data_IF_217038507388
#
_entry.id   IF_217038507388
#
_cell.length_a   1.000
_cell.length_b   1.000
_cell.length_c   1.000
_cell.angle_alpha   90.00
_cell.angle_beta   90.00
_cell.angle_gamma   90.00
#
_symmetry.space_group_name_H-M   'P 1'
#
loop_
_entity.id
_entity.type
_entity.pdbx_description
1 polymer ?
#
# COMPACT_ATOMS: atom_id res chain seq x y z
N UNK A 1 6.52 -31.78 38.66
CA UNK A 1 7.50 -30.91 39.15
C UNK A 1 6.92 -29.48 38.70
N UNK A 2 7.35 -28.62 39.92
CA UNK A 2 6.59 -27.30 40.13
C UNK A 2 6.36 -26.09 38.67
N UNK A 3 6.00 -25.18 38.61
CA UNK A 3 5.99 -24.02 37.72
C UNK A 3 7.11 -22.66 38.96
N UNK A 4 7.90 -22.23 38.22
CA UNK A 4 8.52 -20.88 38.96
C UNK A 4 6.93 -19.92 38.22
N UNK A 5 6.79 -19.46 39.37
CA UNK A 5 6.10 -17.99 39.52
C UNK A 5 7.82 -16.63 39.52
N UNK A 6 7.24 -15.92 38.64
CA UNK A 6 8.30 -14.77 38.86
C UNK A 6 7.76 -13.64 38.97
N UNK A 7 8.00 -12.91 40.22
CA UNK A 7 7.38 -11.85 40.82
C UNK A 7 7.83 -10.33 40.03
N UNK A 8 6.73 -9.51 39.55
CA UNK A 8 6.92 -8.15 38.82
C UNK A 8 7.65 -7.43 40.29
N UNK A 9 8.66 -6.86 40.77
CA UNK A 9 8.67 -5.51 41.62
C UNK A 9 8.30 -4.48 41.22
N UNK A 10 7.05 -3.17 42.12
CA UNK A 10 6.50 -1.66 41.82
C UNK A 10 7.83 -1.32 42.47
N UNK A 11 8.38 -0.39 42.11
CA UNK A 11 8.96 0.84 42.58
C UNK A 11 8.43 1.77 42.78
N UNK A 12 8.20 2.44 43.53
CA UNK A 12 7.27 4.01 43.55
C UNK A 12 8.28 5.00 43.97
N UNK A 13 8.30 6.09 43.38
CA UNK A 13 8.74 7.26 43.81
C UNK A 13 8.21 8.26 43.81
N UNK A 14 8.36 9.22 44.80
CA UNK A 14 7.90 9.86 45.85
C UNK A 14 7.80 10.83 45.20
N UNK A 15 6.59 11.84 45.75
CA UNK A 15 6.45 13.59 45.45
C UNK A 15 6.92 14.21 46.67
N UNK A 16 7.15 15.43 46.23
CA UNK A 16 7.39 16.13 47.64
C UNK A 16 7.18 17.97 46.84
N UNK A 17 6.15 18.44 47.78
CA UNK A 17 5.78 19.46 46.98
C UNK A 17 6.52 20.83 47.54
N UNK A 18 6.35 21.77 46.47
CA UNK A 18 7.31 22.97 46.72
C UNK A 18 5.84 24.46 46.86
N UNK A 19 6.00 24.84 47.66
CA UNK A 19 5.11 26.14 48.33
C UNK A 19 4.94 27.37 47.62
N UNK A 20 3.77 28.33 47.49
CA UNK A 20 2.91 29.03 46.89
C UNK A 20 4.05 30.16 47.00
N UNK A 21 3.76 30.73 45.62
CA UNK A 21 4.29 32.40 45.75
C UNK A 21 2.98 33.43 45.31
N UNK A 22 2.54 34.64 45.89
CA UNK A 22 1.55 35.43 45.69
C UNK A 22 2.35 36.58 45.31
N UNK A 23 1.68 36.92 44.14
CA UNK A 23 1.56 38.01 43.53
C UNK A 23 0.66 38.81 42.82
N UNK A 24 0.22 39.84 43.31
CA UNK A 24 -1.10 40.69 43.25
C UNK A 24 -0.46 41.21 41.92
N UNK A 25 -1.25 41.84 41.24
CA UNK A 25 -0.68 43.03 39.69
C UNK A 25 -2.19 43.79 39.76
N UNK A 26 -1.67 44.79 39.89
CA UNK A 26 -2.88 46.07 39.91
C UNK A 26 -3.36 46.30 38.62
N UNK A 27 -4.88 46.44 38.04
CA UNK A 27 -5.84 47.15 37.63
C UNK A 27 -5.42 48.53 37.25
N UNK A 28 -4.58 49.28 35.93
CA UNK A 28 -5.21 50.54 35.93
C UNK A 28 -6.17 50.66 34.57
N UNK A 29 -7.14 51.07 34.63
CA UNK A 29 -8.25 51.84 34.19
C UNK A 29 -7.87 53.44 33.64
N UNK A 30 -7.57 53.47 32.23
CA UNK A 30 -7.76 55.37 31.71
C UNK A 30 -8.60 55.41 31.04
N UNK A 31 -9.82 56.05 31.19
CA UNK A 31 -10.73 56.91 30.46
C UNK A 31 -10.09 57.67 29.58
N UNK A 32 -10.13 58.29 28.66
CA UNK A 32 -9.83 59.95 27.91
C UNK A 32 -10.62 59.75 27.13
N UNK A 33 -11.78 60.84 26.81
CA UNK A 33 -12.85 61.14 26.10
C UNK A 33 -11.67 62.55 24.87
N UNK A 34 -11.80 62.68 24.21
CA UNK A 34 -11.77 64.20 23.39
C UNK A 34 -12.24 64.00 21.95
N UNK A 35 -13.14 65.10 22.09
CA UNK A 35 -14.27 65.72 20.67
C UNK A 35 -13.39 66.16 19.70
N UNK A 36 -14.27 65.52 18.56
CA UNK A 36 -14.78 66.27 17.32
C UNK A 36 -13.68 67.41 16.37
N UNK A 37 -13.64 66.87 15.18
CA UNK A 37 -14.12 68.06 14.09
C UNK A 37 -14.10 67.78 12.97
N UNK A 38 -14.55 68.33 12.30
CA UNK A 38 -15.30 68.34 10.90
C UNK A 38 -14.59 68.77 10.28
N UNK A 39 -14.12 67.54 8.90
CA UNK A 39 -13.50 68.17 7.64
C UNK A 39 -14.03 68.02 6.37
N UNK A 40 -14.80 68.97 6.04
CA UNK A 40 -15.70 68.49 4.66
C UNK A 40 -14.27 68.64 3.88
N UNK A 41 -14.11 67.46 3.00
CA UNK A 41 -13.52 66.77 1.81
C UNK A 41 -14.74 67.30 0.77
N UNK A 42 -13.81 67.83 -0.39
CA UNK A 42 -14.65 68.34 -1.59
C UNK A 42 -14.68 66.84 -2.31
N UNK A 43 -15.33 66.31 -3.23
CA UNK A 43 -15.21 64.85 -4.26
C UNK A 43 -14.64 65.74 -5.27
N UNK A 44 -13.57 66.02 -5.89
CA UNK A 44 -13.02 66.09 -7.31
C UNK A 44 -13.30 64.91 -7.70
N UNK A 45 -13.99 64.68 -8.94
CA UNK A 45 -14.33 64.08 -9.71
C UNK A 45 -13.56 63.34 -10.91
N UNK A 46 -12.40 63.34 -10.79
CA UNK A 46 -11.39 62.80 -12.07
C UNK A 46 -11.44 61.69 -12.76
N UNK A 47 -12.54 61.86 -13.73
CA UNK A 47 -12.92 60.82 -15.01
C UNK A 47 -11.82 60.33 -15.39
N UNK A 48 -10.94 59.09 -14.27
CA UNK A 48 -9.76 58.23 -15.09
C UNK A 48 -10.20 57.21 -15.83
N UNK A 49 -9.94 56.52 -16.83
CA UNK A 49 -10.12 55.65 -17.82
C UNK A 49 -9.97 54.38 -17.21
N UNK A 50 -10.96 53.49 -16.29
CA UNK A 50 -10.17 52.25 -16.14
C UNK A 50 -9.99 51.46 -16.91
N UNK A 51 -8.90 50.90 -17.85
CA UNK A 51 -8.06 49.96 -18.01
C UNK A 51 -8.76 48.76 -17.54
N UNK A 52 -9.88 47.57 -17.52
CA UNK A 52 -9.80 46.78 -17.39
C UNK A 52 -8.19 46.00 -17.20
N UNK A 53 -8.12 45.23 -16.54
CA UNK A 53 -7.03 44.44 -16.28
C UNK A 53 -6.65 43.54 -17.00
N UNK A 54 -6.12 43.17 -17.75
CA UNK A 54 -5.66 42.18 -18.93
C UNK A 54 -5.87 40.73 -18.29
N UNK A 55 -7.36 39.85 -18.95
CA UNK A 55 -7.45 38.64 -18.17
C UNK A 55 -6.37 37.71 -17.94
N UNK A 56 -6.50 37.33 -16.19
CA UNK A 56 -4.92 36.48 -15.81
C UNK A 56 -5.64 35.47 -16.57
N UNK A 57 -4.77 35.32 -17.53
CA UNK A 57 -4.45 33.74 -18.19
C UNK A 57 -4.33 32.64 -17.11
N UNK A 58 -5.81 31.74 -16.78
CA UNK A 58 -5.54 30.85 -15.98
C UNK A 58 -4.24 29.87 -16.58
N UNK A 59 -3.14 30.11 -15.40
CA UNK A 59 -2.07 28.99 -15.70
C UNK A 59 -2.50 27.45 -16.11
N UNK A 60 -1.79 27.08 -17.04
CA UNK A 60 -2.08 25.65 -17.65
C UNK A 60 -2.25 25.14 -16.56
N UNK A 61 -3.42 24.14 -16.58
CA UNK A 61 -3.68 23.27 -15.69
C UNK A 61 -2.37 22.18 -15.82
N UNK A 62 -1.86 22.02 -14.69
CA UNK A 62 -0.69 20.87 -14.75
C UNK A 62 -0.84 19.28 -15.44
N UNK A 63 -0.55 18.77 -16.54
CA UNK A 63 -0.74 17.75 -17.03
C UNK A 63 -1.53 16.50 -16.33
N UNK A 64 -2.89 16.11 -16.19
CA UNK A 64 -3.55 15.16 -15.03
C UNK A 64 -2.36 14.16 -16.04
N UNK A 65 -1.36 13.23 -14.58
CA UNK A 65 -0.65 12.46 -15.24
C UNK A 65 -1.53 11.34 -15.01
N UNK A 66 -1.48 11.06 -16.56
CA UNK A 66 -2.33 9.28 -16.71
C UNK A 66 -2.10 8.45 -15.61
N UNK A 67 -3.27 7.91 -15.25
CA UNK A 67 -3.49 6.97 -14.01
C UNK A 67 -2.37 6.09 -14.50
N UNK A 68 -1.89 5.00 -13.52
CA UNK A 68 -0.57 4.54 -13.44
C UNK A 68 -1.33 2.73 -14.00
N UNK A 69 -0.95 1.86 -14.78
CA UNK A 69 -1.63 0.72 -15.14
C UNK A 69 -0.97 -0.29 -14.10
N UNK A 70 -1.47 -0.93 -13.08
CA UNK A 70 -0.95 -1.73 -12.07
C UNK A 70 -1.41 -2.82 -12.30
N UNK A 71 -0.36 -3.89 -11.87
CA UNK A 71 -0.72 -5.09 -11.39
C UNK A 71 -0.62 -6.02 -10.24
N UNK A 72 -1.62 -6.44 -9.52
CA UNK A 72 -1.12 -6.67 -7.85
C UNK A 72 -1.13 -7.68 -8.01
N UNK A 73 0.50 -8.85 -7.67
CA UNK A 73 0.33 -9.78 -7.51
C UNK A 73 0.55 -10.52 -5.99
N UNK A 74 -0.19 -10.73 -5.30
CA UNK A 74 -0.21 -10.84 -3.65
C UNK A 74 -0.50 -12.71 -3.16
N UNK A 75 0.09 -13.03 -2.62
CA UNK A 75 -0.32 -14.49 -1.70
C UNK A 75 -1.61 -14.32 -0.41
N UNK A 76 -2.52 -13.35 -1.13
CA UNK A 76 -3.41 -13.01 0.14
C UNK A 76 -4.07 -14.09 0.41
N UNK A 77 -4.17 -14.09 2.09
CA UNK A 77 -5.14 -15.53 2.58
C UNK A 77 -3.67 -15.63 3.84
N UNK A 78 -2.42 -15.54 3.56
CA UNK A 78 -1.49 -15.79 4.60
C UNK A 78 -1.05 -14.75 5.43
N UNK A 79 -1.71 -13.33 5.08
CA UNK A 79 -1.75 -12.61 5.89
C UNK A 79 -2.73 -11.54 5.88
N UNK A 80 -2.92 -10.24 6.65
CA UNK A 80 -4.20 -9.65 6.40
C UNK A 80 -3.64 -8.26 5.68
N UNK A 81 -2.32 -8.26 5.83
CA UNK A 81 -2.07 -6.86 5.01
C UNK A 81 -1.88 -6.96 3.42
N UNK A 82 -2.15 -8.36 2.87
CA UNK A 82 -2.74 -7.93 1.77
C UNK A 82 -3.62 -7.31 1.32
N UNK A 83 -4.60 -7.49 1.99
CA UNK A 83 -6.33 -6.98 2.29
C UNK A 83 -6.55 -5.59 2.05
N UNK A 84 -5.49 -5.06 3.32
CA UNK A 84 -5.24 -3.32 3.08
C UNK A 84 -4.38 -2.91 2.41
N UNK A 85 -3.64 -3.84 1.28
CA UNK A 85 -3.02 -3.14 0.34
C UNK A 85 -3.99 -3.37 -0.86
N UNK A 86 -4.84 -4.31 -1.04
CA UNK A 86 -5.68 -4.10 -2.26
C UNK A 86 -6.85 -3.32 -2.37
N UNK A 87 -7.35 -3.09 -0.79
CA UNK A 87 -8.16 -1.38 -0.35
C UNK A 87 -7.48 -0.29 -0.68
N UNK A 88 -5.92 -0.50 -0.55
CA UNK A 88 -4.91 1.00 -0.67
C UNK A 88 -4.77 1.14 -2.52
N UNK A 89 -5.08 -0.17 -2.94
CA UNK A 89 -5.00 -0.28 -4.83
C UNK A 89 -6.34 0.61 -4.56
N UNK A 90 -7.59 0.08 -4.52
CA UNK A 90 -8.68 0.50 -5.13
C UNK A 90 -8.94 1.92 -4.47
N UNK A 91 -8.53 2.54 -3.38
CA UNK A 91 -8.59 4.20 -3.02
C UNK A 91 -7.66 4.68 -3.86
N UNK A 92 -6.57 4.16 -4.29
CA UNK A 92 -5.95 5.08 -5.06
C UNK A 92 -6.25 5.33 -6.77
N UNK A 93 -6.49 4.33 -6.95
CA UNK A 93 -7.82 4.02 -8.40
C UNK A 93 -9.12 5.03 -8.48
N UNK A 94 -9.81 4.91 -7.21
CA UNK A 94 -10.63 5.99 -6.94
C UNK A 94 -10.55 7.85 -7.10
N UNK A 95 -8.75 8.24 -7.08
CA UNK A 95 -8.12 9.26 -6.79
C UNK A 95 -7.44 9.34 -7.85
N UNK A 96 -8.09 8.12 -9.17
CA UNK A 96 -7.25 8.01 -10.73
C UNK A 96 -5.87 8.37 -10.60
N UNK A 97 -5.03 7.23 -9.64
CA UNK A 97 -3.55 7.63 -9.54
C UNK A 97 -3.12 6.39 -10.31
N UNK A 98 -3.99 4.84 -9.54
CA UNK A 98 -3.54 3.71 -10.81
C UNK A 98 -4.81 3.47 -11.09
N UNK A 99 -4.60 2.15 -12.13
CA UNK A 99 -5.76 1.67 -12.91
C UNK A 99 -5.49 0.29 -12.52
N UNK A 100 -5.99 -0.58 -11.93
CA UNK A 100 -5.70 -1.70 -11.34
C UNK A 100 -6.50 -2.83 -12.74
N UNK A 101 -5.69 -2.97 -13.43
CA UNK A 101 -5.44 -3.77 -14.39
C UNK A 101 -5.61 -5.33 -15.13
N UNK A 102 -4.82 -6.18 -13.37
CA UNK A 102 -5.22 -7.47 -12.77
C UNK A 102 -4.68 -7.96 -11.52
N UNK A 103 -5.36 -8.54 -10.90
CA UNK A 103 -4.57 -9.57 -9.85
C UNK A 103 -4.37 -10.80 -10.08
N UNK A 104 -3.25 -10.85 -9.41
CA UNK A 104 -2.43 -12.64 -9.79
C UNK A 104 -1.94 -12.81 -8.28
N UNK A 105 -2.59 -14.45 -8.03
CA UNK A 105 -2.58 -14.66 -6.72
C UNK A 105 -1.44 -15.70 -6.78
N UNK A 106 -0.87 -16.01 -6.00
CA UNK A 106 1.03 -17.05 -5.47
C UNK A 106 0.50 -18.27 -4.39
N UNK A 107 -0.92 -17.80 -3.54
CA UNK A 107 -0.94 -18.77 -2.68
C UNK A 107 -1.81 -19.32 -3.57
N UNK A 108 -1.44 -21.23 -3.21
CA UNK A 108 -2.11 -22.58 -4.14
C UNK A 108 -3.67 -22.78 -3.01
N UNK A 109 -4.46 -21.64 -2.85
CA UNK A 109 -5.92 -22.25 -2.06
C UNK A 109 -7.03 -21.78 -3.06
N UNK A 110 -7.68 -22.04 -2.89
CA UNK A 110 -9.28 -22.04 -3.53
C UNK A 110 -9.94 -20.94 -3.40
N UNK A 111 -10.09 -20.68 -2.20
CA UNK A 111 -10.66 -20.06 -1.89
C UNK A 111 -10.02 -18.31 -2.00
N UNK A 112 -8.97 -17.90 -2.43
CA UNK A 112 -8.52 -16.68 -2.66
C UNK A 112 -8.63 -15.91 -3.91
N UNK A 113 -8.92 -16.62 -4.62
CA UNK A 113 -9.72 -15.81 -6.13
C UNK A 113 -11.01 -15.88 -5.75
N UNK A 114 -12.01 -16.26 -5.45
CA UNK A 114 -13.46 -15.80 -4.85
C UNK A 114 -12.75 -14.29 -3.94
N UNK A 115 -12.31 -14.70 -2.88
CA UNK A 115 -12.02 -13.60 -1.81
C UNK A 115 -11.53 -11.96 -2.59
N UNK A 116 -10.56 -12.53 -3.31
CA UNK A 116 -10.36 -10.93 -4.43
C UNK A 116 -11.32 -10.46 -5.01
N UNK A 117 -11.99 -11.10 -5.58
CA UNK A 117 -13.14 -10.96 -6.39
C UNK A 117 -14.26 -10.20 -5.77
N UNK A 118 -14.69 -10.77 -4.17
CA UNK A 118 -15.23 -10.09 -3.19
C UNK A 118 -14.93 -8.72 -2.95
N UNK A 119 -13.97 -9.04 -2.38
CA UNK A 119 -13.03 -7.60 -2.45
C UNK A 119 -13.31 -5.92 -3.36
N UNK A 120 -12.75 -6.73 -4.53
CA UNK A 120 -12.50 -5.87 -5.91
C UNK A 120 -14.26 -5.63 -5.99
N UNK A 121 -15.11 -6.26 -5.96
CA UNK A 121 -16.69 -6.56 -5.94
C UNK A 121 -17.19 -4.77 -4.80
N UNK A 122 -17.10 -5.17 -3.44
CA UNK A 122 -17.00 -4.21 -2.72
C UNK A 122 -16.59 -2.70 -2.78
N UNK A 123 -15.75 -3.06 -3.74
CA UNK A 123 -15.17 -1.27 -4.25
C UNK A 123 -15.80 -1.03 -5.53
N UNK A 124 -16.61 -1.86 -6.18
CA UNK A 124 -17.48 -1.74 -7.53
C UNK A 124 -16.41 -2.11 -8.52
N UNK A 125 -15.56 -2.96 -8.42
CA UNK A 125 -14.30 -3.19 -9.70
C UNK A 125 -14.24 -4.91 -10.11
N UNK A 126 -15.86 -5.92 -9.78
CA UNK A 126 -15.47 -7.21 -10.11
C UNK A 126 -15.07 -7.43 -11.02
N UNK A 127 -15.32 -6.57 -12.63
CA UNK A 127 -14.85 -7.05 -13.46
C UNK A 127 -12.85 -7.16 -13.96
N UNK A 128 -12.37 -6.94 -12.60
CA UNK A 128 -11.08 -6.69 -12.48
C UNK A 128 -10.77 -7.91 -12.35
N UNK A 129 -9.31 -8.50 -13.95
CA UNK A 129 -8.96 -9.95 -14.13
C UNK A 129 -8.27 -10.43 -12.95
N UNK A 130 -8.75 -11.91 -13.00
CA UNK A 130 -8.22 -12.36 -11.38
C UNK A 130 -7.32 -13.59 -12.34
N UNK A 131 -6.21 -13.85 -11.78
CA UNK A 131 -5.20 -15.05 -12.08
C UNK A 131 -4.74 -16.02 -11.28
N UNK A 132 -4.91 -17.38 -10.97
CA UNK A 132 -4.19 -17.52 -10.13
C UNK A 132 -3.28 -18.73 -10.39
N UNK A 133 -1.74 -18.91 -9.42
CA UNK A 133 -1.05 -19.86 -9.68
C UNK A 133 -1.84 -21.32 -9.31
N UNK A 134 -1.19 -22.09 -10.50
CA UNK A 134 -1.92 -23.75 -9.86
C UNK A 134 -0.47 -24.46 -9.40
N UNK A 135 0.35 -24.19 -9.32
CA UNK A 135 1.33 -25.05 -8.49
C UNK A 135 2.54 -24.07 -7.66
N UNK A 136 1.79 -23.38 -7.15
CA UNK A 136 1.88 -22.40 -6.20
C UNK A 136 2.83 -23.21 -4.78
N UNK A 137 2.78 -22.36 -3.61
CA UNK A 137 3.16 -22.62 -2.61
C UNK A 137 2.37 -22.39 -0.99
N UNK A 138 2.14 -22.68 -0.09
CA UNK A 138 0.94 -22.37 0.87
C UNK A 138 -0.39 -22.49 0.70
N UNK A 139 -0.59 -23.83 0.53
CA UNK A 139 -1.66 -24.15 0.10
C UNK A 139 -2.82 -24.19 1.76
N UNK A 140 -2.07 -24.19 2.34
CA UNK A 140 -2.91 -23.78 3.86
C UNK A 140 -3.97 -23.08 3.95
N UNK A 141 -5.31 -23.98 4.49
CA UNK A 141 -6.38 -22.76 4.92
C UNK A 141 -6.00 -21.87 5.77
N UNK A 142 -6.69 -20.18 4.51
CA UNK A 142 -6.50 -19.00 5.17
C UNK A 142 -7.80 -18.78 6.41
N UNK A 143 -6.93 -17.92 7.73
CA UNK A 143 -7.91 -17.51 8.60
C UNK A 143 -9.05 -16.91 8.28
N UNK A 144 -9.09 -16.07 7.14
CA UNK A 144 -10.33 -15.01 6.59
C UNK A 144 -10.70 -15.05 5.17
N UNK A 145 -10.47 -15.27 4.22
CA UNK A 145 -10.70 -16.28 2.63
C UNK A 145 -12.03 -17.28 2.71
N UNK A 146 -12.58 -17.53 4.12
CA UNK A 146 -13.84 -17.98 4.15
C UNK A 146 -14.84 -17.08 4.11
N UNK A 147 -14.68 -15.39 4.39
CA UNK A 147 -15.88 -14.31 4.47
C UNK A 147 -16.65 -14.93 3.36
N UNK A 148 -15.74 -15.59 2.17
CA UNK A 148 -16.67 -15.68 0.93
C UNK A 148 -18.06 -16.48 1.07
N UNK A 149 -18.24 -17.20 1.79
CA UNK A 149 -18.89 -18.23 2.26
C UNK A 149 -20.18 -17.30 3.17
N UNK A 150 -20.11 -16.20 3.83
CA UNK A 150 -20.45 -15.73 4.56
C UNK A 150 -22.13 -15.02 3.86
N UNK A 151 -23.29 -15.67 4.92
CA UNK A 151 -24.46 -15.14 4.39
C UNK A 151 -25.24 -13.77 5.08
N UNK A 152 -25.76 -13.00 4.53
CA UNK A 152 -26.70 -12.07 4.81
C UNK A 152 -28.38 -12.02 4.44
N UNK A 153 -29.00 -13.14 5.10
CA UNK A 153 -29.97 -13.60 4.75
C UNK A 153 -29.87 -15.22 3.88
N UNK A 154 -30.47 -14.98 2.43
CA UNK A 154 -30.25 -15.74 1.38
C UNK A 154 -29.20 -15.73 0.50
N UNK A 155 -28.75 -14.28 0.17
CA UNK A 155 -27.26 -14.03 -0.69
C UNK A 155 -25.78 -13.68 0.57
N UNK A 156 -25.21 -14.01 -0.13
CA UNK A 156 -23.75 -13.85 -0.14
C UNK A 156 -23.69 -12.05 0.83
N UNK A 157 -22.68 -12.65 1.52
CA UNK A 157 -22.49 -11.18 2.47
C UNK A 157 -21.74 -10.20 1.98
N UNK A 158 -20.67 -10.45 0.63
CA UNK A 158 -19.38 -10.37 0.17
C UNK A 158 -19.93 -10.87 -1.53
N UNK A 159 -21.20 -10.48 -2.21
CA UNK A 159 -20.68 -11.10 -3.59
C UNK A 159 -19.67 -10.90 -4.49
N UNK A 160 -19.93 -12.10 -5.43
CA UNK A 160 -18.47 -12.43 -6.13
C UNK A 160 -18.94 -13.43 -7.13
N UNK A 161 -18.73 -13.27 -8.21
CA UNK A 161 -18.83 -13.98 -9.52
C UNK A 161 -17.66 -15.49 -9.53
N UNK A 162 -16.76 -15.31 -9.28
CA UNK A 162 -15.98 -16.63 -8.90
C UNK A 162 -16.05 -17.45 -7.83
N UNK A 163 -16.90 -18.48 -7.64
CA UNK A 163 -17.10 -19.92 -6.59
C UNK A 163 -15.59 -20.44 -6.38
N UNK A 164 -14.87 -20.32 -6.69
CA UNK A 164 -13.64 -21.71 -6.56
C UNK A 164 -12.14 -21.02 -7.64
N UNK A 165 -11.36 -20.70 -6.89
CA UNK A 165 -10.02 -20.26 -7.51
C UNK A 165 -9.80 -21.41 -8.75
N UNK A 166 -10.48 -22.49 -8.83
CA UNK A 166 -10.29 -23.77 -10.03
C UNK A 166 -10.99 -23.10 -11.44
N UNK A 167 -11.68 -22.13 -11.04
CA UNK A 167 -12.69 -21.20 -11.79
C UNK A 167 -11.63 -20.11 -12.86
N UNK A 168 -11.25 -19.40 -11.97
CA UNK A 168 -10.33 -18.25 -12.25
C UNK A 168 -9.34 -18.61 -13.04
N UNK A 169 -8.64 -18.02 -14.44
CA UNK A 169 -8.27 -18.02 -14.96
C UNK A 169 -6.33 -18.55 -14.49
N UNK A 170 -5.39 -19.20 -15.45
CA UNK A 170 -4.31 -18.77 -14.93
C UNK A 170 -3.33 -17.65 -14.86
N UNK A 171 -2.58 -17.44 -13.86
CA UNK A 171 -2.13 -16.68 -13.56
C UNK A 171 -0.58 -15.91 -14.69
N UNK A 172 -0.40 -16.62 -15.55
CA UNK A 172 0.55 -16.64 -16.41
C UNK A 172 0.04 -15.51 -17.51
N UNK A 173 -1.44 -16.62 -18.33
CA UNK A 173 -1.96 -16.07 -19.03
C UNK A 173 -2.51 -14.75 -18.93
N UNK A 174 -3.29 -14.67 -17.53
CA UNK A 174 -3.92 -12.92 -17.46
C UNK A 174 -2.80 -12.03 -17.70
N UNK A 175 -1.33 -12.09 -16.71
CA UNK A 175 -0.66 -11.17 -16.57
C UNK A 175 -0.08 -11.16 -18.32
N UNK A 176 0.20 -12.35 -19.41
CA UNK A 176 0.60 -11.92 -20.28
C UNK A 176 -0.68 -10.85 -21.28
N UNK A 177 -2.09 -11.52 -20.95
CA UNK A 177 -2.81 -10.53 -21.88
C UNK A 177 -3.18 -9.20 -21.62
N UNK A 178 -2.79 -9.09 -20.37
CA UNK A 178 -2.72 -7.40 -19.84
C UNK A 178 -1.63 -6.59 -20.10
N UNK A 179 -0.34 -7.31 -19.93
CA UNK A 179 0.82 -6.41 -20.39
C UNK A 179 0.96 -6.40 -21.69
N UNK A 180 0.36 -7.43 -22.97
CA UNK A 180 0.01 -7.36 -24.56
C UNK A 180 -0.89 -5.77 -24.71
N UNK A 181 -1.76 -5.67 -23.82
CA UNK A 181 -2.86 -4.89 -24.20
C UNK A 181 -1.90 -3.39 -23.63
N UNK A 182 -1.41 -3.12 -22.88
CA UNK A 182 -0.82 -1.80 -21.99
C UNK A 182 0.46 -1.46 -23.38
N UNK A 183 0.35 0.56 -23.01
CA UNK A 183 1.92 0.59 -23.30
C UNK A 183 2.93 0.37 -23.49
N UNK A 184 3.69 0.62 -24.32
CA UNK A 184 5.03 0.02 -23.79
C UNK A 184 5.82 1.16 -22.84
N UNK A 185 6.39 0.38 -21.64
CA UNK A 185 7.30 0.96 -20.47
C UNK A 185 6.17 1.73 -19.66
N UNK A 186 4.90 1.30 -19.64
CA UNK A 186 3.69 2.05 -18.53
C UNK A 186 3.52 1.24 -17.33
N UNK A 187 3.43 -0.20 -17.41
CA UNK A 187 3.06 -0.98 -16.61
C UNK A 187 4.32 -0.63 -15.02
N UNK A 188 3.32 -0.76 -14.05
CA UNK A 188 3.84 -1.12 -12.25
C UNK A 188 3.57 -2.75 -11.97
N UNK A 189 4.33 -2.96 -11.65
CA UNK A 189 3.73 -4.42 -10.86
C UNK A 189 3.94 -3.97 -9.58
N UNK A 190 3.33 -4.50 -9.06
CA UNK A 190 3.36 -4.51 -7.18
C UNK A 190 2.89 -6.07 -6.61
N UNK A 191 4.47 -6.42 -6.13
CA UNK A 191 4.42 -7.71 -5.92
C UNK A 191 4.54 -7.97 -4.94
N UNK A 192 3.68 -8.93 -3.98
CA UNK A 192 3.82 -8.56 -2.04
C UNK A 192 3.57 -10.38 -1.70
N UNK A 193 3.32 -11.01 -2.67
CA UNK A 193 3.20 -12.59 -2.22
C UNK A 193 5.16 -13.08 -3.10
N UNK A 194 4.56 -14.37 -3.35
CA UNK A 194 5.89 -15.05 -4.05
C UNK A 194 6.13 -14.60 -5.52
N UNK A 195 7.70 -14.89 -5.53
CA UNK A 195 8.03 -14.51 -6.87
C UNK A 195 7.28 -15.57 -8.52
N UNK A 196 6.56 -16.98 -7.84
CA UNK A 196 6.62 -17.45 -8.78
C UNK A 196 5.68 -17.28 -10.12
N UNK A 197 4.78 -16.19 -9.74
CA UNK A 197 4.07 -16.06 -11.00
C UNK A 197 4.73 -15.15 -11.98
N UNK A 198 5.90 -14.09 -11.68
CA UNK A 198 6.61 -13.18 -12.34
C UNK A 198 7.42 -14.45 -12.95
N UNK A 199 8.37 -15.09 -12.06
CA UNK A 199 9.08 -16.31 -13.07
C UNK A 199 8.62 -17.22 -14.11
N UNK A 200 7.36 -17.54 -13.53
CA UNK A 200 6.41 -18.07 -14.77
C UNK A 200 6.19 -17.57 -15.75
N UNK A 201 5.98 -16.26 -15.73
CA UNK A 201 6.05 -15.28 -16.57
C UNK A 201 7.06 -15.11 -17.69
N UNK A 202 8.28 -14.94 -16.82
CA UNK A 202 9.53 -15.27 -17.81
C UNK A 202 9.96 -16.28 -18.64
N UNK A 203 9.31 -17.20 -18.25
CA UNK A 203 9.50 -19.01 -18.94
C UNK A 203 8.61 -18.80 -19.66
N UNK A 204 7.11 -17.99 -20.01
CA UNK A 204 6.59 -18.39 -20.70
C UNK A 204 7.56 -18.21 -22.17
N UNK A 205 6.82 -18.74 -23.22
CA UNK A 205 7.32 -18.73 -24.76
C UNK A 205 5.99 -17.72 -25.38
N UNK A 206 5.87 -17.47 -26.50
CA UNK A 206 4.93 -16.58 -27.62
C UNK A 206 3.94 -18.15 -27.55
N UNK A 207 2.86 -17.07 -27.63
CA UNK A 207 1.49 -17.75 -27.78
C UNK A 207 0.65 -17.00 -28.49
N UNK A 208 -0.57 -17.32 -28.23
CA UNK A 208 -1.79 -16.85 -29.31
C UNK A 208 -2.41 -15.31 -28.90
N UNK A 209 -1.55 -15.09 -27.41
CA UNK A 209 -2.08 -13.49 -26.82
C UNK A 209 -0.76 -12.32 -27.28
N UNK A 210 0.69 -13.51 -27.37
CA UNK A 210 1.25 -12.30 -27.97
C UNK A 210 2.81 -13.18 -28.66
N UNK A 211 3.45 -12.83 -29.94
CA UNK A 211 4.46 -13.02 -30.16
C UNK A 211 5.77 -13.01 -29.44
N UNK A 212 5.56 -12.20 -28.43
CA UNK A 212 6.58 -11.99 -27.48
C UNK A 212 6.70 -13.56 -26.41
N UNK A 213 8.12 -13.76 -26.03
CA UNK A 213 8.22 -14.33 -24.81
C UNK A 213 7.66 -13.52 -23.49
N UNK A 214 7.23 -14.16 -22.44
CA UNK A 214 7.46 -13.25 -21.15
C UNK A 214 8.16 -12.62 -20.89
N UNK A 215 9.68 -12.88 -21.44
CA UNK A 215 10.96 -12.31 -20.97
C UNK A 215 10.57 -10.91 -21.61
N UNK A 216 10.66 -10.57 -22.99
CA UNK A 216 10.25 -9.75 -24.07
C UNK A 216 9.30 -9.08 -23.28
N UNK A 217 7.73 -9.66 -23.22
CA UNK A 217 6.74 -8.70 -22.85
C UNK A 217 7.18 -7.96 -21.49
N UNK A 218 8.12 -8.39 -20.38
CA UNK A 218 8.42 -7.69 -19.15
C UNK A 218 8.86 -6.77 -19.47
N UNK A 219 10.29 -6.94 -20.47
CA UNK A 219 11.25 -5.54 -20.57
C UNK A 219 10.32 -4.90 -21.74
N UNK A 220 9.72 -5.12 -22.14
CA UNK A 220 8.77 -4.05 -23.60
C UNK A 220 8.08 -3.13 -22.44
N UNK A 221 7.24 -3.90 -21.65
CA UNK A 221 5.69 -3.14 -20.96
C UNK A 221 6.06 -3.09 -19.78
N UNK A 222 6.51 -2.98 -18.97
CA UNK A 222 6.49 -3.14 -17.42
C UNK A 222 7.72 -2.00 -17.09
N UNK A 223 7.65 -1.18 -16.47
CA UNK A 223 8.95 -0.17 -16.05
C UNK A 223 9.53 -0.07 -14.60
N UNK A 224 8.63 -1.14 -14.02
CA UNK A 224 8.81 -1.14 -12.50
C UNK A 224 8.04 -2.27 -11.51
N UNK A 225 9.28 -3.16 -11.31
CA UNK A 225 8.50 -3.91 -10.23
C UNK A 225 8.73 -3.49 -8.25
N UNK A 226 7.74 -3.36 -7.72
CA UNK A 226 7.64 -2.84 -6.68
C UNK A 226 7.36 -3.90 -5.85
N UNK A 227 8.51 -4.81 -5.21
CA UNK A 227 8.44 -6.17 -4.06
C UNK A 227 8.66 -5.83 -3.19
N UNK A 228 7.35 -6.45 -2.22
CA UNK A 228 7.87 -6.90 -0.60
C UNK A 228 8.35 -8.22 -0.60
N UNK A 229 9.61 -8.22 -0.15
CA UNK A 229 10.68 -9.47 -0.01
C UNK A 229 11.88 -8.82 0.09
N UNK A 230 12.76 -9.93 1.04
CA UNK A 230 14.10 -9.98 1.91
C UNK A 230 13.85 -8.64 2.47
N UNK A 231 15.26 -8.46 3.46
CA UNK A 231 15.44 -7.76 4.63
C UNK A 231 16.52 -7.60 4.34
N UNK A 232 16.93 -5.83 4.11
CA UNK A 232 18.25 -5.39 4.41
C UNK A 232 18.92 -4.38 4.91
N UNK A 233 17.87 -4.31 6.32
CA UNK A 233 18.72 -4.35 7.47
C UNK A 233 18.61 -5.69 8.99
N UNK A 234 19.66 -5.43 9.71
CA UNK A 234 19.38 -6.50 10.93
C UNK A 234 17.85 -6.33 11.45
N UNK A 235 17.06 -7.41 12.14
CA UNK A 235 15.56 -7.61 12.38
C UNK A 235 16.48 -7.75 14.41
N UNK A 236 16.57 -6.68 15.48
CA UNK A 236 17.02 -7.24 16.44
C UNK A 236 18.22 -7.73 16.52
N UNK A 237 19.23 -6.69 15.65
CA UNK A 237 20.71 -7.44 15.44
C UNK A 237 20.91 -8.76 14.83
N UNK A 238 19.98 -9.31 14.59
CA UNK A 238 20.14 -10.44 14.20
C UNK A 238 19.77 -10.46 12.03
N UNK A 239 20.41 -11.30 11.05
CA UNK A 239 19.98 -11.20 9.87
C UNK A 239 18.38 -11.68 9.89
N UNK A 240 17.80 -11.66 8.97
CA UNK A 240 16.02 -11.30 8.89
C UNK A 240 16.50 -12.43 7.51
N UNK A 241 15.85 -13.46 7.77
CA UNK A 241 15.09 -14.60 6.57
C UNK A 241 13.75 -14.45 6.36
N UNK A 242 13.34 -13.37 5.22
CA UNK A 242 12.14 -12.92 4.69
C UNK A 242 11.02 -13.67 4.52
N UNK A 243 10.35 -14.01 4.98
CA UNK A 243 8.70 -15.02 4.81
C UNK A 243 8.87 -15.54 2.84
N UNK A 244 8.47 -14.25 1.93
CA UNK A 244 8.55 -14.58 0.71
C UNK A 244 9.52 -15.15 -0.10
N UNK A 245 10.18 -14.22 0.37
CA UNK A 245 11.93 -14.66 -0.01
C UNK A 245 11.96 -16.62 0.31
N UNK A 246 11.82 -17.18 1.34
CA UNK A 246 11.76 -18.48 1.85
C UNK A 246 11.20 -19.48 1.55
N UNK A 247 9.62 -18.80 1.37
CA UNK A 247 8.55 -19.79 0.80
C UNK A 247 8.72 -20.66 -0.26
N UNK A 248 9.46 -19.59 -1.38
CA UNK A 248 9.52 -19.78 -2.83
C UNK A 248 11.03 -19.15 -2.96
N UNK A 249 12.26 -20.17 -2.57
CA UNK A 249 13.28 -19.58 -2.70
C UNK A 249 14.15 -19.74 -4.10
N UNK A 250 13.50 -20.51 -4.58
CA UNK A 250 13.81 -20.69 -5.89
C UNK A 250 13.44 -19.55 -7.12
N UNK A 251 11.95 -18.95 -6.92
CA UNK A 251 11.45 -18.19 -7.79
C UNK A 251 12.13 -16.64 -7.26
N UNK A 252 12.16 -16.81 -5.58
CA UNK A 252 12.64 -15.19 -5.40
C UNK A 252 14.40 -15.47 -6.07
N UNK A 253 15.41 -15.76 -6.28
CA UNK A 253 16.57 -16.12 -6.67
C UNK A 253 16.64 -16.10 -8.01
N UNK A 254 15.04 -16.46 -8.73
CA UNK A 254 15.40 -16.78 -10.42
C UNK A 254 14.86 -15.08 -10.54
N UNK A 255 14.22 -14.49 -9.67
CA UNK A 255 13.51 -13.21 -9.89
C UNK A 255 14.57 -12.04 -10.10
N UNK A 256 15.28 -12.65 -8.71
CA UNK A 256 16.52 -11.20 -8.55
C UNK A 256 17.86 -11.09 -9.73
N UNK A 257 17.49 -12.59 -10.50
CA UNK A 257 19.12 -12.77 -10.92
C UNK A 257 18.58 -12.12 -12.83
N UNK A 258 17.33 -12.84 -13.05
CA UNK A 258 16.76 -12.57 -14.41
C UNK A 258 15.74 -11.41 -14.73
N UNK A 259 14.65 -10.92 -13.48
CA UNK A 259 13.70 -9.97 -14.08
C UNK A 259 14.49 -8.56 -14.89
N UNK A 260 13.99 -8.28 -16.18
CA UNK A 260 14.93 -7.75 -16.90
C UNK A 260 14.48 -5.96 -16.67
N UNK A 261 14.12 -5.46 -15.64
CA UNK A 261 13.28 -3.75 -15.59
C UNK A 261 14.27 -3.50 -14.18
N UNK A 262 13.46 -2.56 -13.55
CA UNK A 262 13.99 -1.61 -12.02
C UNK A 262 13.00 -2.62 -11.41
N UNK A 263 13.82 -3.39 -10.17
CA UNK A 263 13.34 -3.77 -8.94
C UNK A 263 13.35 -2.93 -7.92
N UNK A 264 12.27 -2.76 -7.12
CA UNK A 264 12.52 -1.63 -5.84
C UNK A 264 11.91 -2.28 -4.66
N UNK A 265 12.60 -2.77 -3.75
CA UNK A 265 12.36 -3.73 -2.45
C UNK A 265 11.69 -3.00 -1.71
N UNK A 266 10.90 -3.33 -1.03
CA UNK A 266 10.25 -3.34 0.25
C UNK A 266 10.81 -3.74 1.29
N UNK A 267 11.39 -3.71 1.96
CA UNK A 267 12.41 -4.98 3.35
C UNK A 267 11.09 -4.99 4.18
N UNK A 268 11.17 -6.38 4.69
CA UNK A 268 11.06 -6.50 6.38
C UNK A 268 11.16 -5.60 6.88
N UNK A 269 11.73 -4.77 7.25
CA UNK A 269 12.40 -3.82 7.95
C UNK A 269 11.25 -2.49 7.34
N UNK A 270 10.88 -2.59 6.86
CA UNK A 270 10.31 -1.26 6.31
C UNK A 270 8.87 -1.08 6.86
N UNK A 271 8.09 -1.94 6.45
CA UNK A 271 7.00 -2.71 7.17
C UNK A 271 6.69 -2.71 8.51
N UNK A 272 7.56 -3.17 9.13
CA UNK A 272 7.77 -3.42 10.25
C UNK A 272 7.89 -1.91 11.19
N UNK A 273 8.58 -1.16 10.64
CA UNK A 273 8.20 0.14 11.05
C UNK A 273 7.27 1.26 11.20
N UNK A 274 6.31 0.43 10.11
CA UNK A 274 5.21 1.25 9.99
C UNK A 274 3.88 0.21 10.53
N UNK A 275 3.38 0.14 11.61
CA UNK A 275 2.33 -0.56 11.88
C UNK A 275 1.46 -0.10 11.33
N UNK A 276 0.44 -0.55 11.04
CA UNK A 276 -1.46 -0.17 11.01
C UNK A 276 -2.12 0.20 11.93
N UNK A 277 -2.62 1.30 12.92
CA UNK A 277 -3.50 1.28 14.02
C UNK A 277 -4.82 0.39 13.91
N UNK A 278 -4.44 -0.26 14.80
CA UNK A 278 -5.52 -1.28 15.43
C UNK A 278 -7.13 -0.06 16.21
N UNK A 279 -6.47 0.70 16.69
CA UNK A 279 -7.49 1.92 16.70
C UNK A 279 -8.49 2.11 15.32
N UNK A 280 -7.65 1.87 14.14
CA UNK A 280 -8.08 2.49 13.01
C UNK A 280 -8.94 1.48 11.99
N UNK A 281 -8.68 0.41 12.74
CA UNK A 281 -9.57 -0.92 12.42
C UNK A 281 -10.68 -0.90 13.20
N UNK A 282 -10.93 -0.66 14.35
CA UNK A 282 -12.32 -0.56 15.28
C UNK A 282 -13.45 0.18 14.68
N UNK A 283 -12.87 1.60 14.34
CA UNK A 283 -13.28 2.88 14.14
C UNK A 283 -13.70 3.37 12.84
N UNK A 284 -12.88 3.35 12.07
CA UNK A 284 -12.83 3.92 10.41
C UNK A 284 -13.33 3.51 9.76
N UNK A 285 -13.63 2.21 10.02
CA UNK A 285 -14.45 1.19 8.80
C UNK A 285 -16.07 1.13 9.27
N UNK A 286 -16.39 1.40 10.43
CA UNK A 286 -17.92 1.29 10.71
C UNK A 286 -19.17 1.90 9.81
N UNK A 287 -18.39 2.78 8.44
CA UNK A 287 -19.30 3.43 7.28
C UNK A 287 -20.53 2.67 6.77
N UNK A 288 -19.91 0.90 7.19
CA UNK A 288 -20.88 -0.01 6.74
C UNK A 288 -20.49 -1.09 7.54
N UNK A 289 -21.72 -1.98 7.87
CA UNK A 289 -21.86 -2.51 9.10
C UNK A 289 -20.74 -3.65 8.35
N UNK A 290 -20.87 -4.43 7.49
CA UNK A 290 -19.52 -5.35 6.82
C UNK A 290 -18.66 -4.89 6.20
N UNK A 291 -17.67 -5.01 6.43
CA UNK A 291 -16.44 -4.20 5.58
C UNK A 291 -15.55 -5.63 5.67
N UNK A 292 -15.17 -5.63 4.10
CA UNK A 292 -13.96 -7.30 4.15
C UNK A 292 -12.59 -6.96 4.48
N UNK A 293 -11.93 -5.60 4.63
CA UNK A 293 -10.78 -5.03 4.80
C UNK A 293 -10.63 -5.67 6.71
N UNK A 294 -11.94 -4.89 7.50
CA UNK A 294 -11.82 -5.14 8.65
C UNK A 294 -12.26 -5.95 9.26
N UNK A 295 -12.78 -6.83 8.34
CA UNK A 295 -13.40 -8.28 8.61
C UNK A 295 -12.43 -9.34 9.08
N UNK A 296 -12.04 -9.28 7.74
CA UNK A 296 -10.22 -10.17 7.74
C UNK A 296 -9.04 -9.83 8.56
N UNK A 297 -8.92 -8.47 8.61
CA UNK A 297 -8.20 -8.39 10.01
C UNK A 297 -8.49 -8.37 11.46
N UNK A 298 -9.45 -8.35 11.56
CA UNK A 298 -10.30 -9.07 13.06
C UNK A 298 -9.96 -10.94 12.94
N UNK A 299 -9.95 -11.29 11.92
CA UNK A 299 -10.34 -12.89 11.64
C UNK A 299 -8.38 -13.44 11.82
N UNK A 300 -7.64 -12.41 11.54
CA UNK A 300 -6.45 -13.15 10.91
C UNK A 300 -5.99 -12.60 12.44
N UNK A 301 -5.39 -11.47 13.22
CA UNK A 301 -5.50 -11.17 14.24
C UNK A 301 -6.11 -9.81 14.53
N UNK A 302 -6.95 -10.31 16.27
CA UNK A 302 -7.90 -8.90 16.13
C UNK A 302 -7.20 -8.39 16.99
N UNK A 303 -7.74 -6.53 17.08
CA UNK A 303 -7.50 -5.76 17.88
C UNK A 303 -6.79 -6.41 19.49
N UNK A 304 -6.19 -5.36 20.17
CA UNK A 304 -5.67 -4.27 20.32
C UNK A 304 -4.20 -4.26 19.08
N UNK A 305 -3.43 -5.70 18.61
CA UNK A 305 -2.79 -5.99 18.27
C UNK A 305 -2.58 -4.37 16.32
N UNK A 306 -1.24 -4.13 16.66
CA UNK A 306 -1.31 -3.04 15.48
C UNK A 306 -0.64 -4.19 14.24
N UNK A 307 -0.67 -4.16 13.25
CA UNK A 307 -0.25 -4.89 11.99
C UNK A 307 0.89 -4.56 11.19
N UNK A 308 2.09 -4.62 11.10
CA UNK A 308 2.76 -4.13 10.17
C UNK A 308 2.08 -4.25 8.98
N UNK A 309 2.39 -3.42 8.22
CA UNK A 309 1.93 -2.79 6.52
C UNK A 309 2.70 -3.19 5.47
N UNK A 310 4.21 -4.28 5.62
CA UNK A 310 4.79 -5.01 4.38
C UNK A 310 4.13 -4.39 3.48
N UNK A 311 2.95 -4.91 2.83
CA UNK A 311 2.74 -5.19 1.83
C UNK A 311 2.04 -3.33 0.80
N UNK A 312 1.68 -2.75 2.20
CA UNK A 312 0.78 -1.71 1.37
C UNK A 312 2.42 -0.21 1.24
N UNK A 313 2.92 -0.91 2.00
CA UNK A 313 4.34 0.02 1.67
C UNK A 313 4.66 -0.07 0.34
N UNK A 314 4.96 -1.34 -0.51
CA UNK A 314 4.95 -1.27 -1.74
C UNK A 314 4.35 -0.84 -3.02
N UNK A 315 2.72 -0.98 -2.33
CA UNK A 315 1.64 -0.08 -3.00
C UNK A 315 2.20 1.57 -3.25
N UNK A 316 2.17 1.69 -2.06
CA UNK A 316 2.26 3.49 -1.79
C UNK A 316 3.53 3.88 -2.76
N UNK A 317 4.50 2.99 -3.00
CA UNK A 317 5.92 3.47 -3.22
C UNK A 317 5.35 3.25 -4.56
N UNK A 318 5.18 2.35 -5.18
CA UNK A 318 4.81 1.94 -6.95
C UNK A 318 3.66 3.35 -7.33
N UNK A 319 2.83 3.65 -7.00
CA UNK A 319 1.86 5.05 -7.14
C UNK A 319 2.79 6.33 -6.58
N UNK A 320 3.66 6.56 -5.56
CA UNK A 320 3.97 7.58 -5.40
C UNK A 320 5.36 7.75 -5.14
N UNK A 321 6.05 7.36 -6.27
CA UNK A 321 7.79 7.21 -5.85
C UNK A 321 8.23 8.63 -5.59
N UNK A 322 7.74 9.76 -6.35
CA UNK A 322 8.19 10.52 -6.03
C UNK A 322 7.90 11.82 -5.23
N UNK A 323 6.57 11.29 -4.05
CA UNK A 323 6.15 11.68 -2.50
C UNK A 323 7.04 11.81 -1.39
N UNK A 324 8.24 11.69 -1.40
CA UNK A 324 9.11 11.56 -0.81
C UNK A 324 8.83 10.61 1.36
N UNK A 325 7.93 10.03 0.45
CA UNK A 325 7.03 8.74 1.56
C UNK A 325 8.63 8.01 2.07
N UNK A 326 9.60 7.84 1.39
CA UNK A 326 10.19 6.91 1.36
C UNK A 326 11.80 7.37 0.89
N UNK A 327 13.03 6.77 1.39
CA UNK A 327 14.20 7.09 0.91
C UNK A 327 14.96 6.09 0.08
N UNK A 328 15.85 5.99 -0.95
CA UNK A 328 16.12 4.90 -1.96
C UNK A 328 17.59 4.49 -1.57
N UNK A 329 17.87 2.82 -1.08
CA UNK A 329 19.62 3.21 -1.53
C UNK A 329 19.95 3.36 -2.50
N UNK A 330 21.35 3.39 -2.88
CA UNK A 330 22.02 3.60 -4.14
C UNK A 330 21.63 2.21 -5.20
N UNK A 331 21.79 2.44 -6.37
CA UNK A 331 21.28 1.55 -7.53
C UNK A 331 22.59 0.12 -6.90
N UNK A 332 22.50 -1.17 -7.19
CA UNK A 332 22.86 -1.87 -6.92
C UNK A 332 22.34 -3.34 -7.77
N UNK A 333 22.76 -4.42 -7.55
CA UNK A 333 21.83 -5.87 -7.90
C UNK A 333 22.04 -6.82 -6.37
N UNK A 334 20.65 -7.21 -6.57
CA UNK A 334 19.99 -7.80 -4.88
C UNK A 334 20.28 -9.36 -5.62
N UNK A 335 21.21 -9.77 -4.34
CA UNK A 335 21.28 -11.20 -4.55
C UNK A 335 20.36 -12.16 -2.95
N UNK A 336 20.11 -13.31 -3.41
CA UNK A 336 19.51 -14.23 -2.66
C UNK A 336 20.41 -15.62 -2.65
N UNK A 337 21.16 -15.81 -1.18
CA UNK A 337 21.56 -16.81 -0.83
C UNK A 337 20.91 -18.27 -0.71
N UNK A 338 21.45 -19.48 -0.53
CA UNK A 338 20.69 -20.59 -0.14
C UNK A 338 19.64 -20.43 0.93
N UNK A 339 20.01 -19.82 1.68
CA UNK A 339 19.06 -19.68 3.35
C UNK A 339 17.71 -18.81 3.08
N UNK A 340 17.89 -17.84 1.98
CA UNK A 340 17.22 -17.01 1.60
C UNK A 340 17.57 -15.62 2.18
N UNK A 341 18.85 -15.46 2.52
CA UNK A 341 19.24 -14.27 3.00
C UNK A 341 19.44 -13.26 1.61
N UNK A 342 18.88 -11.99 1.95
CA UNK A 342 18.86 -10.99 1.01
C UNK A 342 20.46 -9.95 0.85
N UNK A 343 21.01 -9.77 0.05
CA UNK A 343 22.36 -8.71 -0.14
C UNK A 343 21.76 -7.70 -1.08
N UNK A 344 22.43 -6.05 -0.80
CA UNK A 344 22.63 -5.55 -1.95
C UNK A 344 24.33 -5.23 -2.57
N UNK A 345 24.29 -5.86 -3.88
CA UNK A 345 26.00 -5.47 -3.98
C UNK A 345 25.83 -3.89 -4.88
N UNK A 346 26.20 -2.60 -4.46
CA UNK A 346 26.33 -1.84 -4.91
C UNK A 346 26.85 -1.42 -6.31
N UNK A 347 26.38 -0.73 -7.53
CA UNK A 347 26.67 -0.80 -8.76
C UNK A 347 26.16 -0.14 -9.81
N UNK A 348 26.38 0.74 -10.45
CA UNK A 348 25.68 2.05 -11.12
C UNK A 348 24.61 1.39 -11.93
N UNK A 349 24.89 0.35 -12.72
CA UNK A 349 24.73 -0.09 -13.89
C UNK A 349 23.39 -1.07 -13.27
N UNK A 350 23.30 -1.15 -12.01
CA UNK A 350 22.32 -2.36 -11.43
C UNK A 350 20.98 -1.66 -11.41
N UNK A 351 20.18 -2.79 -11.52
CA UNK A 351 18.74 -2.59 -11.80
C UNK A 351 17.79 -2.34 -10.25
N UNK A 352 18.83 -2.89 -9.20
CA UNK A 352 17.89 -2.65 -7.98
C UNK A 352 17.71 -1.73 -6.85
N UNK A 353 17.21 -1.44 -6.31
CA UNK A 353 17.03 -0.57 -5.29
C UNK A 353 16.51 -1.41 -3.79
N UNK A 354 16.72 -0.68 -2.53
CA UNK A 354 15.38 -1.00 -1.61
C UNK A 354 14.98 0.13 -1.02
N UNK A 355 13.59 -0.11 -0.23
CA UNK A 355 13.74 1.22 0.32
C UNK A 355 14.03 1.96 1.95
N UNK A 356 14.28 2.77 1.81
CA UNK A 356 14.80 3.46 3.12
C UNK A 356 13.54 4.33 3.96
N UNK A 357 13.95 4.51 5.04
CA UNK A 357 12.91 4.88 6.08
C UNK A 357 13.37 6.13 6.97
N UNK A 358 13.36 6.98 7.39
CA UNK A 358 13.19 7.82 8.27
C UNK A 358 11.96 7.92 9.39
N UNK A 359 12.57 8.33 10.76
CA UNK A 359 11.30 8.62 11.16
C UNK A 359 10.26 9.59 11.09
N UNK A 360 10.40 10.79 10.37
CA UNK A 360 9.47 11.45 10.04
C UNK A 360 9.26 11.05 9.00
N UNK A 361 9.32 10.25 8.00
CA UNK A 361 8.72 9.35 6.80
C UNK A 361 8.03 8.30 7.41
N UNK A 362 8.15 7.59 8.48
CA UNK A 362 7.23 6.92 9.42
C UNK A 362 6.31 7.36 9.61
N UNK A 363 6.03 8.43 10.07
CA UNK A 363 4.59 8.83 10.60
C UNK A 363 3.83 9.70 9.17
N UNK A 364 4.60 10.05 8.36
CA UNK A 364 3.99 10.38 7.27
C UNK A 364 3.83 9.11 6.41
N UNK A 365 4.29 8.07 6.09
CA UNK A 365 3.90 6.92 5.90
C UNK A 365 2.39 6.54 6.18
N UNK A 366 2.43 6.30 7.84
CA UNK A 366 1.38 5.54 8.59
C UNK A 366 -0.42 6.49 8.39
N UNK A 367 0.04 8.06 8.45
CA UNK A 367 -0.90 8.42 8.26
C UNK A 367 -1.59 8.25 7.15
N UNK A 368 -0.56 8.61 5.88
CA UNK A 368 -1.21 8.38 4.65
C UNK A 368 -1.94 6.76 4.13
N UNK A 369 -0.92 5.91 4.90
CA UNK A 369 -1.76 4.49 4.93
C UNK A 369 -3.29 4.47 5.43
N UNK A 370 -3.79 5.45 6.89
CA UNK A 370 -4.90 5.10 7.54
C UNK A 370 -5.94 5.29 6.24
N UNK A 371 -5.43 6.86 6.13
CA UNK A 371 -6.23 7.74 5.12
C UNK A 371 -6.94 7.35 4.21
N UNK A 372 -5.45 6.60 3.19
CA UNK A 372 -6.22 5.57 1.88
C UNK A 372 -6.86 4.26 2.39
N UNK A 373 -6.59 3.57 3.12
CA UNK A 373 -6.86 2.46 3.47
C UNK A 373 -9.08 2.58 3.47
N UNK A 374 -9.06 3.78 5.03
CA UNK A 374 -10.24 4.02 5.06
C UNK A 374 -11.16 4.48 4.62
N UNK A 375 -10.71 5.48 3.24
CA UNK A 375 -11.66 5.68 2.51
C UNK A 375 -12.73 5.33 1.97
N UNK A 376 -13.95 5.19 2.08
CA UNK A 376 -15.09 4.90 1.49
C UNK A 376 -14.73 4.74 0.09
N UNK A 377 -15.79 3.55 -0.52
CA UNK A 377 -15.73 3.96 -2.15
C UNK A 377 -17.02 4.60 -2.41
N UNK A 378 -17.15 4.95 -4.01
CA UNK A 378 -17.64 5.70 -3.67
C UNK A 378 -19.44 5.60 -3.85
N UNK A 379 -19.69 4.11 -3.93
CA UNK A 379 -21.17 3.83 -3.46
C UNK A 379 -21.35 4.14 -2.01
N UNK A 380 -20.49 4.20 -1.28
CA UNK A 380 -21.13 4.33 0.13
C UNK A 380 -20.59 6.09 0.46
N UNK A 381 -20.03 6.92 0.33
CA UNK A 381 -20.02 8.38 0.39
C UNK A 381 -21.41 8.74 0.40
N UNK A 382 -21.15 9.75 1.01
CA UNK A 382 -22.78 10.28 1.65
C UNK A 382 -23.07 11.42 0.38
#
# INVERSE_FOLDING_TARGET
MLPVVSQYFWVAAGLSPVVAGTGLVTVFRAWLMVRGWFLVVIFLVLAGAFSAPAGAQSAPASPVTAAIPLIFDTDIGNDCDDVLALGLIHSLQTRNRCRLIAVTITKDHDQCAPFVDAVNTFYGRGDVPIGVCRSGVTPQQSRFTTLVNEKQGDADRYPHDLRSGRDAADAVAVLRKVLAAEADGSVVIVQVGFSTNLVNLLRSGADDISPLTGRELALKKVRLVSVMAGAFAPINGQPHYEYNVVEDLAAAKSLALEWPTEIVYSGFEIGLAVPYPAVSIEQDYLYVPHHPLRESYVLYEPPPHNRPTWDLTSVLYAVYPDRGYFGLSPKGTVTVNDKGLTTLAPGENGLHRYLTLTAEQQVRVTESLVQLCTEPPRQFRP
#
